data_IF_323201728130
#
_entry.id   IF_323201728130
#
_cell.length_a   1.000
_cell.length_b   1.000
_cell.length_c   1.000
_cell.angle_alpha   90.00
_cell.angle_beta   90.00
_cell.angle_gamma   90.00
#
_symmetry.space_group_name_H-M   'P 1'
#
loop_
_entity.id
_entity.type
_entity.pdbx_description
1 polymer ?
#
# COMPACT_ATOMS: atom_id res chain seq x y z
N UNK A 1 -8.35 -31.06 -25.23
CA UNK A 1 -9.20 -30.70 -23.91
C UNK A 1 -8.18 -31.04 -22.78
N UNK A 2 -8.49 -29.34 -22.76
CA UNK A 2 -7.22 -28.82 -21.43
C UNK A 2 -8.23 -28.83 -20.49
N UNK A 3 -8.18 -29.13 -18.98
CA UNK A 3 -8.99 -28.55 -18.40
C UNK A 3 -8.04 -27.90 -17.50
N UNK A 4 -8.29 -27.03 -17.20
CA UNK A 4 -7.86 -25.56 -16.69
C UNK A 4 -8.32 -25.79 -15.28
N UNK A 5 -7.76 -26.53 -14.43
CA UNK A 5 -8.07 -26.20 -12.48
C UNK A 5 -7.60 -25.15 -11.99
N UNK A 6 -8.73 -23.78 -12.14
CA UNK A 6 -8.74 -22.60 -11.38
C UNK A 6 -8.68 -22.62 -9.86
N UNK A 7 -7.38 -23.06 -9.31
CA UNK A 7 -7.14 -22.43 -7.85
C UNK A 7 -7.03 -21.22 -7.57
N UNK A 8 -8.01 -20.38 -6.01
CA UNK A 8 -7.32 -19.41 -5.59
C UNK A 8 -5.83 -19.39 -5.61
N UNK A 9 -5.39 -18.00 -5.84
CA UNK A 9 -3.79 -17.75 -5.52
C UNK A 9 -3.59 -17.75 -4.17
N UNK A 10 -3.52 -18.99 -3.07
CA UNK A 10 -2.89 -18.71 -2.14
C UNK A 10 -1.58 -17.95 -1.94
N UNK A 11 -1.42 -17.22 -1.53
CA UNK A 11 -0.13 -16.43 -1.36
C UNK A 11 0.64 -17.65 -1.00
N UNK A 12 1.76 -18.06 -1.60
CA UNK A 12 2.97 -18.58 -1.55
C UNK A 12 3.41 -19.00 -0.06
N UNK A 13 3.05 -19.79 0.95
CA UNK A 13 3.66 -20.25 2.32
C UNK A 13 5.07 -19.89 1.81
N UNK A 14 5.72 -18.42 2.09
CA UNK A 14 6.87 -18.17 2.56
C UNK A 14 8.04 -18.61 1.88
N UNK A 15 8.60 -18.08 1.20
CA UNK A 15 10.05 -18.34 0.32
C UNK A 15 11.09 -19.00 1.34
N UNK A 16 10.93 -18.76 2.83
CA UNK A 16 11.44 -19.35 3.54
C UNK A 16 10.91 -21.17 4.43
N UNK A 17 12.11 -21.62 3.11
CA UNK A 17 11.58 -23.26 3.72
C UNK A 17 12.22 -23.76 4.83
N UNK A 18 13.93 -22.68 4.64
CA UNK A 18 14.83 -23.47 5.51
C UNK A 18 15.01 -22.63 7.38
N UNK A 19 14.76 -21.14 6.99
CA UNK A 19 14.16 -20.75 8.19
C UNK A 19 13.12 -20.38 8.59
N UNK A 20 12.68 -20.00 9.62
CA UNK A 20 11.75 -19.09 10.21
C UNK A 20 12.21 -18.02 10.73
N UNK A 21 11.81 -16.84 10.03
CA UNK A 21 12.13 -15.67 10.37
C UNK A 21 11.06 -14.39 10.59
N UNK A 22 11.37 -13.72 11.67
CA UNK A 22 10.55 -12.53 12.09
C UNK A 22 11.45 -11.43 12.10
N UNK A 23 11.05 -10.44 11.50
CA UNK A 23 11.87 -9.08 11.40
C UNK A 23 10.65 -8.08 12.13
N UNK A 24 10.84 -7.08 12.88
CA UNK A 24 10.42 -5.90 13.67
C UNK A 24 11.13 -4.50 13.76
N UNK A 25 10.12 -3.53 12.94
CA UNK A 25 11.05 -2.10 13.20
C UNK A 25 10.11 -1.57 14.53
N UNK A 26 10.90 -1.30 15.71
CA UNK A 26 10.14 -0.73 16.86
C UNK A 26 10.32 0.35 16.90
N UNK A 27 9.43 1.44 17.17
CA UNK A 27 9.94 2.84 17.44
C UNK A 27 10.76 2.93 18.89
N UNK A 28 11.98 3.61 18.95
CA UNK A 28 12.59 3.39 19.89
C UNK A 28 12.54 5.51 20.33
N UNK A 29 12.95 6.25 19.22
CA UNK A 29 13.12 7.75 20.04
C UNK A 29 12.21 8.47 18.46
N UNK A 30 11.15 9.10 19.16
CA UNK A 30 10.78 10.00 17.91
C UNK A 30 10.88 11.18 17.86
N UNK A 31 11.53 12.04 17.91
CA UNK A 31 12.06 13.47 17.70
C UNK A 31 11.96 14.15 16.72
N UNK A 32 11.26 15.12 16.18
CA UNK A 32 11.16 15.80 15.53
C UNK A 32 12.52 16.14 14.14
N UNK A 33 13.75 16.36 14.86
CA UNK A 33 14.86 15.89 13.84
C UNK A 33 16.06 14.58 13.80
N UNK A 34 15.46 13.01 14.76
CA UNK A 34 16.17 12.00 15.74
C UNK A 34 14.90 11.06 15.10
N UNK A 35 14.95 10.24 14.04
CA UNK A 35 14.22 9.36 14.04
C UNK A 35 14.96 7.83 14.41
N UNK A 36 14.52 7.19 15.51
CA UNK A 36 15.54 5.90 15.80
C UNK A 36 14.53 4.73 16.14
N UNK A 37 14.70 3.67 15.28
CA UNK A 37 14.03 2.63 15.36
C UNK A 37 15.05 1.54 15.81
N UNK A 38 14.49 0.26 16.57
CA UNK A 38 15.16 -1.04 16.83
C UNK A 38 14.73 -1.66 16.37
N UNK A 39 15.58 -2.45 15.31
CA UNK A 39 15.60 -3.60 14.05
C UNK A 39 15.38 -4.74 15.22
N UNK A 40 14.37 -5.57 15.24
CA UNK A 40 14.86 -6.51 16.12
C UNK A 40 14.39 -8.04 15.03
N UNK A 41 15.28 -9.01 14.73
CA UNK A 41 15.23 -9.83 13.74
C UNK A 41 15.40 -11.15 14.70
N UNK A 42 14.54 -12.28 14.58
CA UNK A 42 14.37 -13.47 15.21
C UNK A 42 14.15 -14.36 14.03
N UNK A 43 15.64 -15.57 14.38
CA UNK A 43 15.79 -16.34 13.12
C UNK A 43 15.87 -17.83 13.85
N UNK A 44 15.14 -18.97 12.88
CA UNK A 44 15.41 -20.05 13.84
C UNK A 44 15.43 -20.96 12.42
N UNK A 45 16.54 -22.24 12.45
CA UNK A 45 16.79 -22.66 11.61
C UNK A 45 15.68 -24.38 11.82
N UNK A 46 14.93 -24.65 10.58
CA UNK A 46 13.71 -25.19 10.91
C UNK A 46 14.24 -26.56 10.19
N UNK A 47 15.26 -27.05 10.70
CA UNK A 47 16.04 -28.88 10.32
C UNK A 47 15.48 -29.38 11.72
N UNK A 48 15.22 -30.75 12.16
CA UNK A 48 14.60 -31.83 13.47
C UNK A 48 15.97 -32.23 14.09
N UNK A 49 17.12 -32.13 12.87
CA UNK A 49 18.25 -33.00 13.81
C UNK A 49 19.72 -32.24 14.19
N UNK A 50 19.86 -31.01 13.59
CA UNK A 50 20.87 -29.80 13.13
C UNK A 50 20.94 -28.50 13.21
N UNK A 51 21.75 -27.90 13.64
CA UNK A 51 21.76 -26.71 13.88
C UNK A 51 22.84 -26.19 11.88
N UNK A 52 21.62 -24.46 11.69
CA UNK A 52 22.64 -23.89 10.44
C UNK A 52 23.92 -23.76 11.21
N UNK A 53 25.36 -24.07 10.09
CA UNK A 53 26.75 -23.51 10.10
C UNK A 53 26.67 -22.37 9.47
N UNK A 54 27.29 -21.41 10.31
CA UNK A 54 27.88 -20.64 9.44
C UNK A 54 26.95 -19.46 8.32
N UNK A 55 25.69 -19.80 9.23
CA UNK A 55 24.52 -18.21 8.49
C UNK A 55 24.99 -16.87 8.52
N UNK A 56 24.18 -16.42 7.11
CA UNK A 56 24.62 -14.93 7.09
C UNK A 56 23.48 -14.55 6.67
N UNK A 57 23.01 -13.68 7.64
CA UNK A 57 22.21 -12.30 7.62
C UNK A 57 22.86 -11.16 6.74
N UNK A 58 21.89 -10.82 5.61
CA UNK A 58 22.11 -9.96 4.84
C UNK A 58 21.03 -8.88 4.66
N UNK A 59 21.70 -7.41 5.03
CA UNK A 59 20.61 -6.62 5.54
C UNK A 59 20.74 -5.74 4.89
N UNK A 60 19.21 -5.00 4.12
CA UNK A 60 19.80 -3.93 3.06
C UNK A 60 18.97 -2.44 4.46
N UNK A 61 19.80 -1.72 4.34
CA UNK A 61 19.15 -0.51 5.23
C UNK A 61 18.12 0.18 4.85
N UNK A 62 17.35 0.86 5.20
CA UNK A 62 16.22 2.10 4.34
C UNK A 62 17.00 3.03 4.08
N UNK A 63 16.77 3.93 3.04
CA UNK A 63 17.47 5.00 2.50
C UNK A 63 17.27 6.33 3.53
N UNK A 64 18.36 6.52 4.36
CA UNK A 64 18.90 8.00 4.75
C UNK A 64 18.94 7.30 6.56
N UNK A 65 18.93 6.05 6.67
CA UNK A 65 19.11 5.33 7.91
C UNK A 65 20.86 4.53 7.68
N UNK A 66 21.35 5.03 8.97
CA UNK A 66 22.91 4.43 9.49
C UNK A 66 22.45 3.45 10.88
N UNK A 67 22.93 2.41 11.24
CA UNK A 67 22.98 1.30 12.07
C UNK A 67 23.87 1.91 13.17
N UNK A 68 23.77 1.73 14.45
CA UNK A 68 24.26 2.07 15.72
C UNK A 68 25.63 1.43 16.07
N UNK A 69 26.71 1.17 15.47
CA UNK A 69 28.06 0.51 15.35
C UNK A 69 28.35 -0.50 16.94
N UNK A 70 27.90 0.68 18.02
CA UNK A 70 27.89 0.20 19.25
C UNK A 70 26.70 -0.48 19.67
N UNK A 71 25.59 -0.85 19.19
CA UNK A 71 25.03 -2.05 19.32
C UNK A 71 25.46 -3.22 19.14
N UNK A 72 25.94 -3.07 18.22
CA UNK A 72 26.93 -4.10 17.10
C UNK A 72 27.77 -4.61 17.72
N UNK A 73 28.69 -3.75 18.10
CA UNK A 73 30.04 -3.96 18.74
C UNK A 73 29.58 -4.97 19.96
N UNK A 74 28.79 -4.43 20.63
CA UNK A 74 28.52 -5.14 21.98
C UNK A 74 27.88 -7.11 21.49
N UNK A 75 27.36 -7.01 20.26
CA UNK A 75 26.57 -8.20 19.96
C UNK A 75 28.29 -9.48 19.51
N UNK A 76 29.11 -8.33 18.59
CA UNK A 76 30.15 -8.93 18.60
C UNK A 76 31.12 -9.19 19.35
N UNK A 77 31.43 -8.64 20.58
CA UNK A 77 32.65 -8.37 21.20
C UNK A 77 32.36 -8.67 22.96
N UNK A 78 33.00 -9.84 22.96
CA UNK A 78 32.73 -10.37 24.53
C UNK A 78 33.02 -12.19 24.48
N UNK A 79 32.78 -12.47 25.73
CA UNK A 79 32.42 -14.28 25.96
C UNK A 79 30.83 -14.90 25.77
N UNK A 80 30.02 -13.53 25.74
CA UNK A 80 28.75 -14.02 25.01
C UNK A 80 28.45 -13.31 24.06
N UNK A 81 29.35 -13.34 23.44
CA UNK A 81 29.29 -13.31 21.36
C UNK A 81 27.91 -13.73 21.12
N UNK A 82 27.02 -12.91 20.15
CA UNK A 82 26.02 -13.76 19.26
C UNK A 82 26.27 -13.82 17.97
N UNK A 83 26.44 -12.36 17.26
CA UNK A 83 26.94 -12.87 15.86
C UNK A 83 28.81 -12.60 15.68
N UNK A 84 29.24 -13.48 14.61
CA UNK A 84 30.80 -13.87 15.06
C UNK A 84 31.72 -12.51 14.07
N UNK A 85 31.18 -11.74 12.80
CA UNK A 85 31.63 -10.57 12.40
C UNK A 85 30.31 -9.97 11.45
N UNK A 86 30.22 -8.61 11.59
CA UNK A 86 29.86 -7.85 10.93
C UNK A 86 30.45 -7.24 9.78
N UNK A 87 30.08 -6.82 8.34
CA UNK A 87 30.86 -6.20 7.34
C UNK A 87 29.58 -4.40 7.06
N UNK A 88 29.79 -3.48 7.14
CA UNK A 88 28.94 -2.45 6.86
C UNK A 88 30.09 -1.95 4.99
N UNK A 89 28.58 -2.25 3.73
CA UNK A 89 29.16 -1.76 2.42
C UNK A 89 28.50 -0.43 1.98
N UNK A 90 29.22 0.36 2.17
CA UNK A 90 28.85 1.54 2.06
C UNK A 90 29.37 1.77 0.14
N UNK A 91 29.98 0.99 -0.37
CA UNK A 91 30.82 0.78 -2.22
C UNK A 91 29.46 0.77 -2.95
N UNK A 92 28.50 -0.35 -2.49
CA UNK A 92 27.83 -1.39 -3.39
C UNK A 92 26.41 -0.98 -3.59
N UNK A 93 25.97 0.16 -2.86
CA UNK A 93 24.85 0.54 -2.94
C UNK A 93 24.35 1.80 -2.11
N UNK A 94 23.64 2.87 -2.82
CA UNK A 94 23.06 4.07 -2.46
C UNK A 94 22.46 4.46 -1.01
N UNK A 95 21.74 3.16 -0.54
CA UNK A 95 20.99 2.13 0.88
C UNK A 95 21.90 1.71 1.54
N UNK A 96 23.38 1.65 1.45
CA UNK A 96 24.00 0.69 2.36
C UNK A 96 23.86 -0.53 3.07
N UNK A 97 24.39 -1.31 3.13
CA UNK A 97 24.12 -2.50 3.48
C UNK A 97 24.95 -3.12 4.49
N UNK A 98 23.81 -3.88 5.67
CA UNK A 98 25.19 -4.69 5.99
C UNK A 98 24.56 -6.26 6.44
N UNK A 99 26.01 -6.69 6.70
CA UNK A 99 26.14 -7.96 6.44
C UNK A 99 26.42 -8.97 7.92
N UNK A 100 25.89 -9.93 8.74
CA UNK A 100 26.09 -10.15 10.21
C UNK A 100 26.56 -11.75 9.47
N UNK A 101 27.54 -12.02 9.91
CA UNK A 101 28.06 -13.25 10.15
C UNK A 101 27.84 -14.33 11.56
N UNK A 102 26.74 -15.13 11.54
CA UNK A 102 26.11 -16.27 12.65
C UNK A 102 27.75 -16.91 12.26
N UNK A 103 28.03 -17.97 13.64
CA UNK A 103 28.64 -19.03 13.90
C UNK A 103 27.62 -20.17 13.31
N UNK A 104 26.43 -19.66 14.08
CA UNK A 104 25.39 -21.06 14.09
C UNK A 104 24.18 -20.46 14.16
N UNK A 105 22.98 -20.91 13.71
CA UNK A 105 21.80 -20.52 14.13
C UNK A 105 21.02 -21.94 14.50
N UNK A 106 20.11 -21.44 15.69
CA UNK A 106 19.89 -22.77 16.70
C UNK A 106 18.76 -23.77 15.83
N UNK A 107 18.68 -24.63 15.43
CA UNK A 107 16.83 -25.50 15.22
C UNK A 107 16.19 -25.61 16.51
N UNK A 108 16.57 -25.22 17.64
CA UNK A 108 15.59 -25.41 19.02
C UNK A 108 15.01 -24.10 19.36
N UNK A 109 15.88 -23.39 19.32
CA UNK A 109 16.02 -21.99 20.12
C UNK A 109 16.20 -20.45 19.25
N UNK A 110 15.08 -19.68 18.85
CA UNK A 110 14.88 -18.81 18.30
C UNK A 110 16.27 -17.67 18.46
N UNK A 111 16.68 -17.56 18.16
CA UNK A 111 18.26 -16.16 17.88
C UNK A 111 17.64 -15.07 17.99
N UNK A 112 18.21 -14.43 18.79
CA UNK A 112 17.18 -12.82 18.59
C UNK A 112 18.76 -11.94 18.15
N UNK A 113 18.55 -10.90 16.97
CA UNK A 113 19.41 -9.68 16.92
C UNK A 113 18.83 -8.32 16.94
N UNK A 114 19.08 -7.41 17.78
CA UNK A 114 18.58 -6.56 17.92
C UNK A 114 19.90 -5.27 17.95
N UNK A 115 19.39 -3.88 17.19
CA UNK A 115 20.03 -3.25 16.84
C UNK A 115 18.90 -1.97 16.73
N UNK A 116 19.79 -0.58 16.64
CA UNK A 116 19.18 0.70 16.43
C UNK A 116 19.63 0.82 15.10
N UNK A 117 19.01 1.27 14.40
CA UNK A 117 19.20 2.53 13.42
C UNK A 117 18.45 3.64 13.57
N UNK A 118 19.25 4.83 12.51
CA UNK A 118 19.30 6.10 13.00
C UNK A 118 18.73 6.79 11.63
N UNK A 119 17.90 7.22 10.97
CA UNK A 119 17.96 8.40 10.24
C UNK A 119 18.83 9.50 10.26
N UNK A 120 19.87 9.03 9.59
CA UNK A 120 20.55 10.60 9.07
C UNK A 120 20.27 11.62 7.95
N UNK A 121 19.30 11.10 7.27
CA UNK A 121 18.77 12.70 6.26
C UNK A 121 17.22 11.59 5.74
N UNK A 122 16.81 12.56 5.87
CA UNK A 122 15.38 12.86 5.83
C UNK A 122 15.16 12.52 4.00
N UNK A 123 14.16 11.75 3.61
CA UNK A 123 13.56 11.83 2.02
C UNK A 123 11.99 11.75 2.12
N UNK A 124 12.08 11.82 1.23
CA UNK A 124 10.49 12.18 0.82
C UNK A 124 9.68 11.12 0.62
N UNK A 125 10.10 10.04 0.02
CA UNK A 125 9.21 8.62 0.55
C UNK A 125 10.15 7.86 0.77
N UNK A 126 9.81 6.76 1.74
CA UNK A 126 10.62 5.63 2.07
C UNK A 126 10.11 4.59 1.50
N UNK A 127 11.05 3.69 1.38
CA UNK A 127 11.11 2.65 -0.01
C UNK A 127 11.54 1.13 1.30
N UNK A 128 10.69 0.37 1.09
CA UNK A 128 11.31 -0.56 2.33
C UNK A 128 12.46 -1.56 1.61
N UNK A 129 12.99 -2.01 2.80
CA UNK A 129 14.55 -2.84 2.76
C UNK A 129 14.15 -4.24 3.42
N UNK A 130 14.73 -4.98 2.85
CA UNK A 130 14.99 -6.21 2.71
C UNK A 130 15.83 -6.78 4.32
N UNK A 131 15.73 -7.89 4.85
CA UNK A 131 16.47 -8.86 5.60
C UNK A 131 16.76 -10.09 4.97
N UNK A 132 17.46 -10.88 4.75
CA UNK A 132 17.77 -11.90 4.18
C UNK A 132 18.69 -13.02 4.60
N UNK A 133 18.12 -14.36 4.78
CA UNK A 133 19.40 -15.17 6.00
C UNK A 133 19.07 -16.59 5.04
N UNK A 134 20.35 -16.86 4.81
CA UNK A 134 20.77 -18.12 4.00
C UNK A 134 21.87 -18.92 4.79
N UNK A 135 22.47 -20.14 4.57
CA UNK A 135 23.89 -20.98 4.76
C UNK A 135 24.64 -20.56 3.93
N UNK A 136 25.67 -20.65 4.56
CA UNK A 136 27.16 -20.49 3.15
C UNK A 136 27.35 -21.03 1.92
N UNK A 137 26.67 -21.97 2.66
CA UNK A 137 27.07 -23.18 1.05
C UNK A 137 25.51 -24.14 0.49
N UNK A 138 24.71 -23.39 1.05
CA UNK A 138 23.05 -23.08 0.22
C UNK A 138 22.74 -21.91 0.44
N UNK A 139 22.37 -21.25 -0.91
CA UNK A 139 22.20 -20.17 -1.40
C UNK A 139 20.86 -19.68 -1.50
N UNK A 140 19.58 -20.89 -0.18
CA UNK A 140 18.26 -20.51 -0.57
C UNK A 140 18.06 -19.75 0.36
N UNK A 141 17.56 -18.26 0.20
CA UNK A 141 17.60 -16.86 0.62
C UNK A 141 16.37 -17.23 1.32
N UNK A 142 16.14 -16.96 2.33
CA UNK A 142 14.62 -16.50 3.27
C UNK A 142 14.68 -15.31 3.26
N UNK A 143 13.61 -14.09 2.93
CA UNK A 143 13.28 -13.24 2.50
C UNK A 143 12.38 -12.28 2.97
N UNK A 144 12.78 -11.37 4.44
CA UNK A 144 11.53 -10.63 4.54
C UNK A 144 11.95 -9.29 4.40
N UNK A 145 10.47 -8.13 4.30
CA UNK A 145 10.58 -6.92 3.94
C UNK A 145 10.49 -6.05 5.09
N UNK A 146 10.98 -5.17 5.37
CA UNK A 146 10.46 -3.97 6.62
C UNK A 146 10.41 -2.72 6.05
N UNK A 147 9.52 -1.98 7.20
CA UNK A 147 9.29 -0.86 6.64
C UNK A 147 8.30 -0.23 7.98
N UNK A 148 8.73 1.12 8.23
CA UNK A 148 8.02 2.03 9.54
C UNK A 148 6.85 1.65 9.46
N UNK A 149 6.20 2.23 8.48
CA UNK A 149 4.97 2.27 8.08
C UNK A 149 4.09 1.20 7.72
N UNK A 150 4.36 0.07 6.73
CA UNK A 150 3.80 -1.07 5.85
C UNK A 150 3.80 -2.29 6.61
N UNK A 151 2.53 -2.75 7.30
CA UNK A 151 2.65 -4.17 7.41
C UNK A 151 3.86 -5.15 6.86
N UNK A 152 4.52 -5.69 7.66
CA UNK A 152 5.77 -6.70 7.03
C UNK A 152 6.16 -5.92 5.95
N UNK A 153 6.19 -4.70 5.95
CA UNK A 153 7.21 -4.09 4.90
C UNK A 153 7.03 -3.92 3.35
N UNK A 154 5.96 -4.77 3.20
CA UNK A 154 5.35 -5.33 1.59
C UNK A 154 5.52 -3.89 0.55
N UNK A 155 6.00 -4.15 -0.18
CA UNK A 155 5.46 -2.95 -1.69
C UNK A 155 4.36 -2.93 -1.35
N UNK A 156 3.47 -1.78 -1.80
CA UNK A 156 2.30 -1.69 -1.91
C UNK A 156 1.99 -1.93 -3.49
N UNK A 157 1.11 -2.73 -3.60
CA UNK A 157 0.66 -4.00 -5.11
C UNK A 157 -0.75 -3.37 -4.93
N UNK A 158 -1.20 -3.47 -6.22
CA UNK A 158 -3.02 -3.30 -6.48
C UNK A 158 -3.07 -4.86 -7.25
N UNK A 159 -3.24 -5.96 -6.65
CA UNK A 159 -3.67 -7.26 -7.16
C UNK A 159 -5.21 -7.41 -7.48
N UNK A 160 -5.35 -7.71 -9.06
CA UNK A 160 -6.37 -8.09 -9.87
C UNK A 160 -6.18 -9.73 -10.15
N UNK A 161 -7.01 -10.80 -9.48
CA UNK A 161 -6.68 -11.75 -9.61
C UNK A 161 -4.94 -12.14 -9.58
N UNK A 162 -5.02 -12.57 -10.45
CA UNK A 162 -3.18 -12.86 -10.75
C UNK A 162 -2.10 -12.00 -11.12
N UNK A 163 -2.36 -10.69 -11.90
CA UNK A 163 -2.13 -9.69 -12.07
C UNK A 163 -2.21 -8.75 -10.94
N UNK A 164 -0.55 -8.67 -10.29
CA UNK A 164 0.23 -7.08 -9.26
C UNK A 164 0.42 -6.46 -10.28
N UNK A 165 0.19 -4.61 -10.02
CA UNK A 165 0.56 -3.74 -10.43
C UNK A 165 1.72 -3.08 -9.54
N UNK A 166 2.80 -2.16 -9.19
CA UNK A 166 3.36 -2.00 -8.54
C UNK A 166 2.36 -0.59 -8.30
N UNK A 167 1.84 -0.29 -7.22
CA UNK A 167 1.20 0.97 -6.62
C UNK A 167 1.98 2.19 -5.72
N UNK A 168 3.40 2.50 -6.01
CA UNK A 168 3.94 3.28 -4.97
C UNK A 168 3.29 4.94 -5.57
N UNK A 169 2.50 4.74 -5.81
CA UNK A 169 1.24 6.17 -6.84
C UNK A 169 0.51 6.80 -5.00
N UNK A 170 0.15 8.32 -5.37
CA UNK A 170 -0.37 8.79 -4.10
C UNK A 170 -1.85 8.58 -3.77
N UNK A 171 -2.78 8.39 -2.83
CA UNK A 171 -3.65 8.04 -2.66
C UNK A 171 -4.67 9.31 -2.99
N UNK A 172 -5.61 8.51 -3.85
CA UNK A 172 -6.85 9.48 -3.66
C UNK A 172 -7.15 10.19 -2.39
N UNK A 173 -7.75 11.49 -1.96
CA UNK A 173 -7.86 12.15 -0.85
C UNK A 173 -9.25 12.65 -1.19
N UNK A 174 -10.68 12.53 -0.22
CA UNK A 174 -11.51 13.01 0.37
C UNK A 174 -11.67 14.38 0.18
N UNK A 175 -11.92 15.26 -0.61
CA UNK A 175 -11.75 15.96 -1.15
C UNK A 175 -13.00 16.61 0.29
N UNK A 176 -12.87 17.11 1.23
CA UNK A 176 -13.47 18.16 2.17
C UNK A 176 -12.98 19.51 2.30
N UNK A 177 -14.50 20.23 2.81
CA UNK A 177 -14.64 21.70 3.19
C UNK A 177 -15.42 22.39 1.66
N UNK A 178 -14.76 23.68 1.95
CA UNK A 178 -15.72 24.65 0.78
C UNK A 178 -14.81 24.11 -0.16
N UNK A 179 -15.26 23.73 -1.09
CA UNK A 179 -14.91 23.33 -2.41
C UNK A 179 -15.96 24.21 -3.48
N UNK A 180 -15.34 25.29 -4.22
CA UNK A 180 -15.78 26.07 -5.04
C UNK A 180 -16.69 25.45 -6.42
N UNK A 181 -17.91 25.82 -6.71
CA UNK A 181 -18.90 25.08 -7.73
C UNK A 181 -18.17 25.14 -9.09
N UNK A 182 -17.48 26.78 -9.17
CA UNK A 182 -16.88 26.64 -10.44
C UNK A 182 -15.57 25.51 -10.86
N UNK A 183 -15.04 25.15 -9.66
CA UNK A 183 -14.02 23.82 -9.72
C UNK A 183 -14.83 22.61 -9.83
N UNK A 184 -15.59 22.97 -9.13
CA UNK A 184 -16.39 21.05 -9.71
C UNK A 184 -16.89 20.93 -11.46
N UNK A 185 -17.28 21.93 -11.45
CA UNK A 185 -17.88 22.44 -12.91
C UNK A 185 -16.66 22.22 -14.35
N UNK A 186 -15.50 22.82 -13.62
CA UNK A 186 -14.77 22.56 -14.44
C UNK A 186 -13.96 21.24 -14.39
N UNK A 187 -13.82 21.07 -13.27
CA UNK A 187 -13.06 19.65 -13.17
C UNK A 187 -13.63 18.48 -13.44
N UNK A 188 -15.04 18.49 -13.86
CA UNK A 188 -15.87 17.27 -14.40
C UNK A 188 -16.09 17.28 -16.40
N UNK A 189 -15.31 18.37 -16.98
CA UNK A 189 -14.73 18.43 -17.77
C UNK A 189 -13.91 18.54 -17.88
N UNK A 190 -12.48 18.13 -17.47
CA UNK A 190 -11.12 18.94 -17.44
C UNK A 190 -10.49 17.70 -18.61
N UNK A 191 -10.15 17.86 -19.79
CA UNK A 191 -9.49 17.32 -20.89
C UNK A 191 -8.12 17.54 -21.09
N UNK A 192 -7.36 17.68 -19.88
CA UNK A 192 -5.68 18.16 -20.02
C UNK A 192 -5.14 17.03 -20.52
N UNK A 193 -3.36 17.32 -21.20
CA UNK A 193 -3.01 16.22 -21.65
C UNK A 193 -2.65 15.40 -20.04
N UNK A 194 -2.32 15.87 -18.94
CA UNK A 194 -1.84 15.16 -17.91
C UNK A 194 -3.33 14.27 -17.00
N UNK A 195 -4.58 15.40 -17.56
CA UNK A 195 -5.97 14.75 -16.50
C UNK A 195 -7.24 15.33 -17.60
N UNK A 196 -7.46 13.76 -17.39
CA UNK A 196 -9.16 14.17 -18.22
C UNK A 196 -9.94 13.17 -17.38
N UNK A 197 -11.15 13.79 -17.42
CA UNK A 197 -12.40 12.87 -16.61
C UNK A 197 -12.90 12.49 -17.51
N UNK A 198 -13.29 11.14 -17.90
CA UNK A 198 -14.18 10.52 -18.54
C UNK A 198 -15.66 10.18 -18.01
N UNK A 199 -15.57 9.77 -16.82
CA UNK A 199 -16.86 9.80 -16.24
C UNK A 199 -17.22 10.14 -15.03
N UNK A 200 -18.39 10.51 -14.72
CA UNK A 200 -18.95 11.17 -13.26
C UNK A 200 -19.95 10.58 -12.82
N UNK A 201 -20.00 10.07 -11.57
CA UNK A 201 -21.23 9.31 -11.52
C UNK A 201 -21.32 9.74 -9.65
N UNK A 202 -22.76 9.84 -9.61
CA UNK A 202 -23.32 9.74 -7.95
C UNK A 202 -23.18 7.93 -7.73
N UNK A 203 -22.32 7.70 -6.82
CA UNK A 203 -22.57 6.52 -6.62
C UNK A 203 -22.86 6.50 -4.61
N UNK A 204 -23.19 5.05 -4.31
CA UNK A 204 -23.87 4.89 -2.71
C UNK A 204 -22.33 3.81 -2.71
N UNK A 205 -22.04 3.32 -1.29
CA UNK A 205 -20.69 2.60 -0.93
C UNK A 205 -22.51 1.05 -0.29
N UNK A 206 -22.32 0.19 -1.11
CA UNK A 206 -23.16 -0.65 -0.25
C UNK A 206 -22.13 -1.90 0.91
N UNK A 207 -21.04 -2.51 0.22
CA UNK A 207 -20.21 -3.30 1.41
C UNK A 207 -18.80 -2.68 1.21
N UNK A 208 -18.39 -2.72 1.97
CA UNK A 208 -16.71 -3.08 2.29
C UNK A 208 -15.57 -4.15 2.61
N UNK A 209 -15.04 -4.58 1.89
CA UNK A 209 -14.06 -5.55 2.21
C UNK A 209 -12.38 -5.37 2.05
N UNK A 210 -11.67 -5.48 3.36
CA UNK A 210 -10.86 -5.36 3.64
C UNK A 210 -9.92 -6.61 3.05
N UNK A 211 -8.76 -6.09 2.22
CA UNK A 211 -7.80 -6.84 1.94
C UNK A 211 -6.12 -6.96 2.34
N UNK A 212 -5.68 -8.01 2.60
CA UNK A 212 -4.46 -7.58 2.47
C UNK A 212 -3.15 -6.72 2.02
N UNK A 213 -3.35 -6.82 0.55
CA UNK A 213 -2.71 -5.64 -0.25
C UNK A 213 -3.76 -4.41 -1.16
N UNK A 214 -5.02 -5.12 -1.20
CA UNK A 214 -6.31 -4.66 -2.30
C UNK A 214 -7.34 -4.41 -1.16
N UNK A 215 -8.28 -3.36 -1.45
CA UNK A 215 -9.44 -3.14 -0.36
C UNK A 215 -10.32 -2.68 -1.44
N UNK A 216 -11.40 -3.66 -1.12
CA UNK A 216 -12.66 -3.66 -2.24
C UNK A 216 -14.12 -2.76 -1.77
N UNK A 217 -14.10 -2.15 -2.46
CA UNK A 217 -15.95 -1.50 -1.84
C UNK A 217 -15.99 -1.67 -3.45
N UNK A 218 -17.27 -2.21 -2.99
CA UNK A 218 -18.81 -2.36 -3.75
C UNK A 218 -19.49 -1.52 -3.57
N UNK A 219 -19.93 -0.63 -4.96
CA UNK A 219 -20.40 0.65 -5.15
C UNK A 219 -21.58 0.25 -5.62
N UNK A 220 -22.91 1.04 -5.46
CA UNK A 220 -24.44 0.95 -6.86
C UNK A 220 -23.81 3.10 -7.57
N UNK A 221 -23.64 2.37 -8.19
CA UNK A 221 -24.02 3.91 -9.37
C UNK A 221 -25.74 4.12 -9.41
N UNK A 222 -25.70 5.33 -8.96
CA UNK A 222 -27.04 5.98 -8.57
C UNK A 222 -27.31 6.50 -9.52
N UNK A 223 -26.66 7.71 -10.42
CA UNK A 223 -27.19 9.02 -11.31
C UNK A 223 -25.78 8.85 -12.02
N UNK A 224 -25.75 8.64 -13.14
CA UNK A 224 -24.89 8.91 -14.78
C UNK A 224 -24.78 10.08 -14.57
N UNK A 225 -24.40 11.12 -14.46
CA UNK A 225 -23.86 12.55 -14.54
C UNK A 225 -23.45 12.29 -16.29
N UNK A 226 -21.81 11.72 -16.09
CA UNK A 226 -20.97 11.90 -17.53
C UNK A 226 -21.11 10.27 -17.55
N UNK A 227 -21.58 10.34 -18.81
CA UNK A 227 -21.02 8.28 -19.08
C UNK A 227 -19.69 8.47 -19.73
N UNK A 228 -18.80 7.58 -19.44
CA UNK A 228 -17.31 7.28 -19.79
C UNK A 228 -17.39 6.15 -21.19
N UNK A 229 -17.00 6.05 -22.01
CA UNK A 229 -16.82 4.95 -23.15
C UNK A 229 -16.16 3.72 -22.75
N UNK A 230 -16.14 3.24 -21.68
CA UNK A 230 -15.20 2.22 -21.33
C UNK A 230 -16.51 0.96 -20.67
N UNK A 231 -17.25 1.81 -19.60
CA UNK A 231 -18.30 0.71 -19.20
C UNK A 231 -19.59 1.71 -19.63
N UNK A 232 -20.37 1.10 -20.22
CA UNK A 232 -21.57 1.59 -20.91
C UNK A 232 -22.75 1.69 -19.84
N UNK A 233 -23.75 2.22 -19.91
CA UNK A 233 -24.86 1.66 -18.55
C UNK A 233 -24.64 1.41 -17.43
N UNK A 234 -23.78 2.09 -16.96
CA UNK A 234 -23.25 1.50 -15.38
C UNK A 234 -24.71 2.18 -14.27
N UNK A 235 -25.45 3.05 -14.89
CA UNK A 235 -26.88 3.53 -13.72
C UNK A 235 -27.84 2.26 -13.05
N UNK A 236 -27.83 2.65 -11.83
CA UNK A 236 -28.52 1.00 -11.38
C UNK A 236 -27.79 0.17 -11.08
N UNK A 237 -26.52 -0.52 -11.64
CA UNK A 237 -25.51 -1.49 -11.08
C UNK A 237 -24.68 -1.33 -10.27
N UNK A 238 -23.98 -2.16 -9.40
CA UNK A 238 -23.28 -2.82 -8.88
C UNK A 238 -21.83 -2.42 -9.47
N UNK A 239 -20.86 -1.91 -9.06
CA UNK A 239 -19.53 -1.55 -9.19
C UNK A 239 -18.48 -1.81 -8.24
N UNK A 240 -17.61 -2.28 -8.51
CA UNK A 240 -16.03 -2.70 -7.53
C UNK A 240 -14.95 -1.94 -7.99
N UNK A 241 -15.21 -0.89 -6.96
CA UNK A 241 -13.67 0.16 -7.01
C UNK A 241 -12.91 -0.67 -5.85
N UNK A 242 -11.48 -0.68 -6.62
CA UNK A 242 -10.29 -0.67 -5.51
C UNK A 242 -9.78 0.39 -4.69
N UNK A 243 -9.16 0.32 -3.68
CA UNK A 243 -8.06 1.25 -3.19
C UNK A 243 -6.86 0.16 -2.41
N UNK A 244 -6.38 1.02 -1.96
CA UNK A 244 -5.07 0.54 -1.21
C UNK A 244 -5.50 0.71 0.76
N UNK A 245 -4.71 -0.30 1.35
CA UNK A 245 -5.37 -0.65 2.44
C UNK A 245 -4.71 0.81 3.45
N UNK A 246 -3.42 1.65 2.98
CA UNK A 246 -2.89 2.84 3.38
C UNK A 246 -3.78 3.89 3.19
N UNK A 247 -4.45 4.16 1.94
CA UNK A 247 -5.45 4.93 1.50
C UNK A 247 -6.63 5.02 2.58
N UNK A 248 -7.12 4.08 3.34
CA UNK A 248 -8.62 3.81 3.92
C UNK A 248 -8.69 5.20 4.46
N UNK A 249 -8.19 5.76 5.35
CA UNK A 249 -7.81 6.92 6.47
C UNK A 249 -7.95 8.44 5.65
N UNK A 250 -7.74 8.26 4.50
CA UNK A 250 -7.87 9.70 3.52
C UNK A 250 -9.02 9.21 2.70
N UNK A 251 -9.55 8.46 2.49
CA UNK A 251 -10.81 7.83 1.42
C UNK A 251 -11.70 8.43 2.81
N UNK A 252 -11.67 7.80 4.05
CA UNK A 252 -12.53 7.94 4.94
C UNK A 252 -14.16 7.50 4.20
N UNK A 253 -14.59 6.57 3.29
CA UNK A 253 -15.86 5.99 3.22
C UNK A 253 -16.51 5.65 3.83
N UNK A 254 -17.84 5.32 4.06
CA UNK A 254 -18.39 4.92 4.95
C UNK A 254 -19.58 4.38 4.36
N UNK A 255 -19.89 3.04 4.96
CA UNK A 255 -21.15 1.91 4.33
C UNK A 255 -22.96 3.43 4.47
N UNK A 256 -23.40 3.07 3.33
CA UNK A 256 -24.72 3.63 3.05
C UNK A 256 -24.59 4.88 2.65
N UNK A 257 -23.55 5.71 2.71
CA UNK A 257 -23.15 6.93 2.33
C UNK A 257 -22.86 7.31 1.23
N UNK A 258 -23.56 8.18 0.33
CA UNK A 258 -23.49 8.52 -1.23
C UNK A 258 -22.05 9.46 -0.86
N UNK A 259 -21.22 8.86 -2.81
CA UNK A 259 -20.00 10.06 -3.19
C UNK A 259 -20.30 10.25 -4.62
N UNK A 260 -19.59 11.15 -4.50
CA UNK A 260 -19.35 11.97 -5.96
C UNK A 260 -18.30 11.22 -6.54
N UNK A 261 -18.03 10.63 -7.31
CA UNK A 261 -16.79 10.01 -7.70
C UNK A 261 -16.59 10.61 -9.74
N UNK A 262 -15.20 11.05 -9.72
CA UNK A 262 -15.26 11.36 -11.14
C UNK A 262 -13.33 10.87 -11.51
N UNK A 263 -13.34 10.30 -12.60
CA UNK A 263 -12.10 9.97 -12.77
C UNK A 263 -11.78 9.59 -14.23
N UNK A 264 -10.99 8.84 -14.61
CA UNK A 264 -10.88 8.41 -16.17
C UNK A 264 -10.95 7.19 -16.62
N UNK A 265 -11.14 6.60 -17.58
CA UNK A 265 -11.04 5.45 -18.36
C UNK A 265 -9.94 4.48 -18.26
N UNK A 266 -8.99 5.59 -18.18
CA UNK A 266 -7.49 4.53 -17.71
C UNK A 266 -7.25 3.71 -16.82
N UNK A 267 -8.07 3.91 -15.90
CA UNK A 267 -8.19 3.58 -14.37
C UNK A 267 -9.05 2.42 -14.47
N UNK A 268 -10.45 2.30 -15.26
CA UNK A 268 -11.36 1.20 -15.79
C UNK A 268 -10.94 0.11 -16.25
N UNK A 269 -10.79 -1.12 -15.28
CA UNK A 269 -10.71 -2.31 -15.56
C UNK A 269 -11.75 -3.36 -15.75
N UNK A 270 -11.51 -4.01 -17.07
CA UNK A 270 -12.84 -5.42 -17.28
C UNK A 270 -12.43 -6.07 -16.60
N UNK A 271 -12.86 -7.10 -15.75
CA UNK A 271 -13.02 -8.54 -15.02
C UNK A 271 -13.69 -9.26 -16.38
N UNK A 272 -12.35 -10.44 -16.93
CA UNK A 272 -13.30 -11.15 -18.16
C UNK A 272 -13.81 -12.34 -17.47
N UNK A 273 -13.61 -12.48 -16.47
CA UNK A 273 -14.09 -13.99 -15.82
C UNK A 273 -16.15 -13.11 -15.39
N UNK A 274 -16.05 -12.12 -14.93
CA UNK A 274 -17.32 -11.64 -14.02
C UNK A 274 -17.91 -11.18 -14.74
N UNK A 275 -17.41 -10.50 -16.33
CA UNK A 275 -17.88 -9.27 -16.98
C UNK A 275 -18.26 -8.03 -16.14
N UNK A 276 -17.78 -8.17 -15.24
CA UNK A 276 -17.93 -6.68 -14.17
C UNK A 276 -16.65 -5.33 -14.75
N UNK A 277 -17.10 -4.62 -14.35
CA UNK A 277 -15.86 -3.07 -14.47
C UNK A 277 -15.16 -3.06 -13.14
N UNK A 278 -14.33 -2.73 -13.17
CA UNK A 278 -13.50 -2.66 -11.94
C UNK A 278 -12.80 -1.31 -12.06
N UNK A 279 -13.09 -0.52 -11.07
CA UNK A 279 -12.28 0.65 -10.88
C UNK A 279 -11.12 0.92 -9.95
N UNK A 280 -10.31 1.81 -10.27
CA UNK A 280 -8.55 1.90 -8.95
C UNK A 280 -8.85 3.30 -8.87
N UNK A 281 -9.75 3.28 -7.46
CA UNK A 281 -9.09 5.03 -6.97
C UNK A 281 -7.73 5.34 -6.95
N UNK A 282 -7.20 6.30 -7.88
CA UNK A 282 -5.76 6.28 -7.63
C UNK A 282 -5.68 7.99 -7.59
N UNK A 283 -4.43 8.60 -7.75
CA UNK A 283 -4.07 10.18 -7.09
C UNK A 283 -5.22 11.11 -8.09
N UNK A 284 -5.71 10.54 -9.25
CA UNK A 284 -6.44 11.68 -9.82
C UNK A 284 -7.89 11.46 -9.83
N UNK A 285 -8.29 10.63 -9.00
CA UNK A 285 -9.81 10.26 -8.78
C UNK A 285 -10.13 11.27 -7.74
N UNK A 286 -11.08 12.11 -8.17
CA UNK A 286 -12.39 12.89 -6.87
C UNK A 286 -13.21 12.41 -6.69
N UNK A 287 -13.16 12.60 -5.67
CA UNK A 287 -13.63 11.91 -4.09
C UNK A 287 -14.39 13.12 -3.43
N UNK A 288 -15.82 13.12 -3.54
CA UNK A 288 -16.54 14.19 -2.58
C UNK A 288 -17.45 13.24 -2.33
N UNK A 289 -17.80 14.01 -0.43
CA UNK A 289 -19.36 13.31 0.37
C UNK A 289 -20.02 13.58 -0.53
N UNK A 290 -21.45 13.28 -0.60
CA UNK A 290 -22.89 13.51 -1.14
C UNK A 290 -23.59 13.36 -0.02
N UNK A 291 -24.05 14.25 0.65
CA UNK A 291 -24.89 14.54 1.68
C UNK A 291 -26.41 13.91 1.18
N UNK A 292 -27.11 13.58 2.68
CA UNK A 292 -28.52 13.35 2.40
C UNK A 292 -29.36 14.16 2.07
N UNK A 293 -30.59 14.64 1.70
CA UNK A 293 -31.64 15.07 1.47
C UNK A 293 -31.85 15.84 3.02
N UNK A 294 -31.84 14.98 3.95
CA UNK A 294 -32.36 15.39 5.51
C UNK A 294 -30.88 16.41 5.82
N UNK A 295 -29.42 16.03 5.47
CA UNK A 295 -28.15 16.90 5.83
C UNK A 295 -27.99 17.76 5.44
N UNK A 296 -28.45 18.09 3.69
CA UNK A 296 -28.66 19.39 2.98
C UNK A 296 -29.97 19.84 3.58
N UNK A 297 -30.45 20.08 4.74
CA UNK A 297 -30.87 20.97 5.58
C UNK A 297 -30.90 21.89 6.47
N UNK A 298 -29.15 21.38 6.43
CA UNK A 298 -28.67 21.76 7.84
C UNK A 298 -27.45 22.79 7.02
N UNK A 299 -27.25 24.12 7.91
CA UNK A 299 -26.61 25.02 7.06
C UNK A 299 -24.72 24.72 6.82
N UNK A 300 -24.69 23.65 7.52
CA UNK A 300 -23.07 22.85 7.27
C UNK A 300 -23.02 22.45 5.61
N UNK A 301 -24.19 21.79 5.34
CA UNK A 301 -23.97 21.14 3.92
C UNK A 301 -24.95 21.38 2.67
N UNK A 302 -25.54 22.72 3.43
CA UNK A 302 -26.55 23.28 2.27
C UNK A 302 -25.47 23.54 1.23
N UNK A 303 -24.14 24.38 1.58
CA UNK A 303 -24.08 24.72 0.04
C UNK A 303 -23.11 23.56 -1.18
N UNK A 304 -22.53 22.85 0.06
CA UNK A 304 -22.19 21.39 -0.81
C UNK A 304 -23.41 20.78 -1.72
N UNK A 305 -25.00 20.66 -1.10
CA UNK A 305 -26.06 20.03 -1.73
C UNK A 305 -26.11 21.52 -3.27
N UNK A 306 -26.53 22.37 -3.28
CA UNK A 306 -26.63 23.09 -3.91
C UNK A 306 -25.70 23.36 -5.02
N UNK A 307 -23.83 23.25 -4.64
CA UNK A 307 -23.28 23.10 -5.63
C UNK A 307 -23.16 22.21 -6.46
N UNK A 308 -23.39 21.17 -6.05
CA UNK A 308 -23.70 19.51 -6.89
C UNK A 308 -24.87 19.60 -7.42
N UNK A 309 -25.72 20.01 -6.84
CA UNK A 309 -27.12 19.99 -7.97
C UNK A 309 -26.63 21.00 -8.62
N UNK A 310 -26.39 22.46 -8.93
CA UNK A 310 -25.76 23.05 -10.02
C UNK A 310 -25.36 22.71 -10.69
N UNK A 311 -24.11 21.68 -10.49
CA UNK A 311 -22.56 20.68 -11.27
C UNK A 311 -23.68 19.96 -12.05
N UNK A 312 -25.01 19.08 -11.67
CA UNK A 312 -25.44 18.12 -12.64
C UNK A 312 -26.35 18.77 -13.83
N UNK A 313 -26.89 20.19 -13.21
CA UNK A 313 -27.90 20.67 -13.92
C UNK A 313 -27.00 21.43 -15.27
N UNK A 314 -25.95 22.11 -14.92
CA UNK A 314 -24.90 22.58 -15.56
C UNK A 314 -24.65 21.76 -17.06
N UNK A 315 -23.98 20.50 -16.21
CA UNK A 315 -23.47 19.31 -17.22
C UNK A 315 -24.76 18.72 -18.18
N UNK A 316 -26.11 18.67 -17.88
CA UNK A 316 -27.42 18.24 -18.56
C UNK A 316 -27.52 19.44 -19.30
N UNK A 317 -27.46 20.80 -19.14
CA UNK A 317 -28.41 21.62 -19.71
C UNK A 317 -27.07 22.31 -20.79
N UNK A 318 -26.09 22.07 -20.76
CA UNK A 318 -24.41 22.76 -21.71
C UNK A 318 -23.58 21.22 -22.00
N UNK A 319 -23.62 20.18 -21.57
CA UNK A 319 -22.57 19.63 -21.41
C UNK A 319 -20.90 20.20 -20.99
N UNK A 320 -20.09 19.89 -21.47
CA UNK A 320 -18.91 19.89 -21.22
C UNK A 320 -18.38 21.62 -22.74
N UNK A 321 -18.05 22.42 -22.27
CA UNK A 321 -18.22 23.47 -23.39
C UNK A 321 -16.60 23.66 -23.18
N UNK A 322 -16.48 23.32 -24.39
CA UNK A 322 -15.09 23.37 -25.65
C UNK A 322 -14.38 24.38 -25.65
#
# INVERSE_FOLDING_TARGET
MVSLYYALPKEKESDCQKFNMSVKLIPDKMDADEMIFKLKIEVLYKDKERDASMSILDIGLLTGFTVNTNDLDLLSKGRARTISKYEMNTVLSERGSLIIYLDKVSHTRPEEITFRVHQTMKVGVLQPSTVSVYEYYDQRHCVKFYHPERKAGQLLRLCRNDECTCAEENCSMQKKGKISNDLRTEKSCETTPNSKIDFVYKVRLENFTDGLSTDIYTMRVLKVIKEGNFDVGPEGKERTFLSYPHCRQSLNLGEDKTYLIMGTSKDIHRDEQHQLYQYVLGERTWIEYWPTDAECQGKEHRPTCLGLEDMVQQYELFGCQQ
#
